data_IF_891278977890
#
_entry.id   IF_891278977890
#
_cell.length_a   1.000
_cell.length_b   1.000
_cell.length_c   1.000
_cell.angle_alpha   90.00
_cell.angle_beta   90.00
_cell.angle_gamma   90.00
#
_symmetry.space_group_name_H-M   'P 1'
#
loop_
_entity.id
_entity.type
_entity.pdbx_description
1 polymer ?
#
# COMPACT_ATOMS: atom_id res chain seq x y z
N UNK A 1 24.72 18.15 -14.28
CA UNK A 1 23.19 18.32 -14.60
C UNK A 1 22.29 17.20 -14.05
N UNK A 2 22.52 16.20 -13.90
CA UNK A 2 22.46 15.03 -13.63
C UNK A 2 21.84 14.50 -11.94
N UNK A 3 21.93 15.65 -11.30
CA UNK A 3 21.46 15.50 -9.46
C UNK A 3 19.55 16.11 -9.93
N UNK A 4 18.99 16.90 -10.45
CA UNK A 4 17.57 16.96 -11.02
C UNK A 4 17.27 16.01 -11.42
N UNK A 5 17.29 15.33 -12.45
CA UNK A 5 16.81 13.80 -12.81
C UNK A 5 16.52 12.92 -12.51
N UNK A 6 18.03 12.91 -11.28
CA UNK A 6 17.70 11.51 -10.41
C UNK A 6 16.68 12.01 -9.00
N UNK A 7 16.52 13.18 -8.70
CA UNK A 7 16.11 13.67 -7.76
C UNK A 7 14.25 13.44 -7.44
N UNK A 8 13.94 13.69 -9.25
CA UNK A 8 12.86 13.44 -9.29
C UNK A 8 12.51 11.96 -9.86
N UNK A 9 13.35 11.21 -10.60
CA UNK A 9 13.10 9.77 -10.33
C UNK A 9 12.68 9.02 -9.31
N UNK A 10 13.62 9.60 -7.91
CA UNK A 10 13.34 9.29 -6.78
C UNK A 10 12.10 9.35 -6.28
N UNK A 11 11.48 10.47 -6.18
CA UNK A 11 9.94 11.12 -6.13
C UNK A 11 9.03 10.69 -7.08
N UNK A 12 9.17 10.36 -7.67
CA UNK A 12 8.35 9.19 -8.48
C UNK A 12 8.42 7.93 -8.03
N UNK A 13 9.31 7.48 -7.73
CA UNK A 13 9.32 5.87 -7.14
C UNK A 13 8.63 5.93 -5.69
N UNK A 14 8.96 7.10 -5.00
CA UNK A 14 8.59 7.03 -3.74
C UNK A 14 6.65 7.51 -3.54
N UNK A 15 6.59 7.90 -4.89
CA UNK A 15 4.76 7.96 -5.21
C UNK A 15 3.77 6.80 -4.91
N UNK A 16 5.16 6.13 -6.24
CA UNK A 16 4.89 4.86 -6.55
C UNK A 16 4.50 3.60 -5.15
N UNK A 17 5.79 3.60 -4.50
CA UNK A 17 5.84 2.86 -3.30
C UNK A 17 4.74 3.20 -2.20
N UNK A 18 4.22 4.26 -2.39
CA UNK A 18 3.03 4.84 -1.31
C UNK A 18 1.84 4.05 -1.36
N UNK A 19 1.66 3.79 -2.74
CA UNK A 19 0.06 3.11 -3.85
C UNK A 19 0.45 1.78 -3.89
N UNK A 20 1.70 0.93 -3.69
CA UNK A 20 1.55 -0.32 -3.77
C UNK A 20 1.68 -0.98 -2.85
N UNK A 21 0.71 -2.44 -2.94
CA UNK A 21 0.40 -3.47 -1.77
C UNK A 21 1.72 -3.44 -0.77
N UNK A 22 2.05 -3.32 0.27
CA UNK A 22 3.07 -3.65 0.93
C UNK A 22 3.58 -5.01 1.06
N UNK A 23 2.77 -6.30 0.40
CA UNK A 23 2.64 -7.66 0.49
C UNK A 23 2.97 -8.64 -0.70
N UNK A 24 2.54 -8.18 -1.25
CA UNK A 24 2.93 -8.00 -3.27
C UNK A 24 4.16 -7.65 -3.59
N UNK A 25 4.57 -6.33 -3.10
CA UNK A 25 5.26 -5.12 -3.61
C UNK A 25 4.66 -5.42 -5.92
N UNK A 26 3.16 -5.51 -5.82
CA UNK A 26 3.19 -5.68 -7.40
C UNK A 26 2.02 -5.03 -7.50
N UNK A 27 0.60 -5.15 -6.62
CA UNK A 27 -0.33 -4.39 -7.37
C UNK A 27 -0.95 -3.32 -6.39
N UNK A 28 -1.68 -2.57 -6.72
CA UNK A 28 -1.78 -1.27 -5.71
C UNK A 28 -2.78 -1.29 -4.57
N UNK A 29 -2.51 -0.70 -3.79
CA UNK A 29 -3.53 -0.49 -2.51
C UNK A 29 -4.96 -0.06 -3.08
N UNK A 30 -6.08 -1.23 -3.13
CA UNK A 30 -7.38 -1.03 -2.92
C UNK A 30 -8.25 -1.07 -1.69
N UNK A 31 -7.88 -1.75 -0.87
CA UNK A 31 -8.48 -1.60 0.54
C UNK A 31 -7.59 -1.27 1.67
N UNK A 32 -8.33 -0.34 2.54
CA UNK A 32 -7.74 -0.05 3.68
C UNK A 32 -8.79 -0.61 5.29
N UNK A 33 -7.92 -1.54 5.88
CA UNK A 33 -8.38 -1.59 7.48
C UNK A 33 -9.01 -0.67 8.29
N UNK A 34 -9.56 -1.16 9.03
CA UNK A 34 -10.34 -0.16 10.36
C UNK A 34 -8.91 0.41 10.74
N UNK A 35 -7.77 0.25 10.85
CA UNK A 35 -6.54 0.59 11.60
C UNK A 35 -5.91 1.69 10.53
N UNK A 36 -6.46 1.71 9.44
CA UNK A 36 -5.68 2.92 8.95
C UNK A 36 -4.71 2.30 7.73
N UNK A 37 -4.08 0.88 7.75
CA UNK A 37 -3.17 0.37 7.25
C UNK A 37 -4.46 -0.74 5.75
N UNK A 38 -3.75 -0.66 4.50
CA UNK A 38 -3.72 -1.16 3.46
C UNK A 38 -3.00 -2.41 2.81
N UNK A 39 -4.35 -3.17 1.62
CA UNK A 39 -3.24 -4.16 0.77
C UNK A 39 -3.85 -3.64 -0.15
N UNK A 40 -3.53 -4.73 -1.74
CA UNK A 40 -4.28 -5.08 -2.65
C UNK A 40 -5.75 -5.98 -2.06
N UNK A 41 -6.42 -5.94 -2.80
CA UNK A 41 -7.56 -6.68 -3.33
C UNK A 41 -7.42 -8.18 -2.82
N UNK A 42 -6.48 -8.82 -3.77
CA UNK A 42 -6.56 -10.46 -3.71
C UNK A 42 -5.49 -10.64 -2.13
N UNK A 43 -4.21 -10.08 -1.39
CA UNK A 43 -3.52 -9.84 -0.19
C UNK A 43 -4.39 -9.85 0.41
N UNK A 44 -5.50 -8.99 0.42
CA UNK A 44 -6.55 -8.64 1.74
C UNK A 44 -7.55 -10.13 2.04
N UNK A 45 -7.83 -11.13 1.54
CA UNK A 45 -8.65 -11.70 1.75
C UNK A 45 -8.17 -12.95 2.44
N UNK A 46 -6.81 -13.16 2.63
CA UNK A 46 -6.48 -14.34 3.72
C UNK A 46 -6.07 -13.41 5.40
N UNK A 47 -6.36 -12.37 5.27
CA UNK A 47 -5.30 -11.71 6.45
C UNK A 47 -6.64 -11.34 7.14
N UNK A 48 -7.04 -12.28 8.81
CA UNK A 48 -7.35 -11.80 9.73
C UNK A 48 -6.93 -10.88 10.68
N UNK A 49 -5.17 -10.36 10.54
CA UNK A 49 -4.54 -9.33 11.26
C UNK A 49 -4.07 -8.49 10.28
N UNK A 50 -3.93 -7.60 11.00
CA UNK A 50 -3.13 -6.10 9.85
C UNK A 50 -1.48 -6.86 9.78
N UNK A 51 -1.29 -7.17 8.62
CA UNK A 51 0.36 -7.28 8.73
C UNK A 51 1.26 -6.09 9.21
N UNK A 52 0.91 -4.62 9.31
CA UNK A 52 1.57 -3.35 9.58
C UNK A 52 1.71 -3.54 11.12
N UNK A 53 0.51 -3.21 11.88
CA UNK A 53 0.13 -3.00 13.34
C UNK A 53 -0.20 -4.50 14.30
N UNK A 54 -0.47 -5.08 13.52
CA UNK A 54 -1.08 -6.56 13.87
C UNK A 54 -2.57 -6.42 14.92
N UNK A 55 -3.34 -5.37 14.46
CA UNK A 55 -4.58 -5.77 14.92
C UNK A 55 -5.31 -6.74 14.27
N UNK A 56 -6.78 -7.08 14.93
CA UNK A 56 -7.64 -7.61 14.76
C UNK A 56 -8.30 -7.03 13.34
N UNK A 57 -8.56 -7.61 12.00
CA UNK A 57 -9.02 -6.75 11.31
C UNK A 57 -10.65 -6.93 11.16
N UNK A 58 -11.79 -5.65 11.41
CA UNK A 58 -12.50 -5.61 11.18
C UNK A 58 -13.79 -5.61 10.32
N UNK A 59 -12.86 -4.36 9.76
CA UNK A 59 -13.19 -4.03 8.61
C UNK A 59 -12.29 -3.52 7.20
N UNK A 60 -13.06 -4.18 6.35
CA UNK A 60 -12.24 -3.61 4.29
C UNK A 60 -12.61 -2.88 4.09
N UNK A 61 -12.30 -2.00 4.09
CA UNK A 61 -12.96 -0.34 3.45
C UNK A 61 -12.37 -0.20 1.66
N UNK A 62 -13.33 -0.35 0.54
CA UNK A 62 -12.82 0.11 -0.92
C UNK A 62 -12.09 1.29 -0.83
N UNK A 63 -11.03 1.64 -1.47
CA UNK A 63 -11.03 2.98 -1.69
C UNK A 63 -10.45 2.89 -3.01
N UNK A 64 -10.44 3.97 -3.73
CA UNK A 64 -10.16 4.34 -5.09
C UNK A 64 -9.34 5.66 -5.01
N UNK A 65 -7.84 4.49 -5.35
CA UNK A 65 -6.72 5.57 -5.62
C UNK A 65 -6.30 5.82 -6.99
#
# INVERSE_FOLDING_TARGET
QECILKKLQNRIRQLEERITCPICIDDQIKLVFQCGHGSCSDCSTALTVCPICRQAIRERIQIFV
#
